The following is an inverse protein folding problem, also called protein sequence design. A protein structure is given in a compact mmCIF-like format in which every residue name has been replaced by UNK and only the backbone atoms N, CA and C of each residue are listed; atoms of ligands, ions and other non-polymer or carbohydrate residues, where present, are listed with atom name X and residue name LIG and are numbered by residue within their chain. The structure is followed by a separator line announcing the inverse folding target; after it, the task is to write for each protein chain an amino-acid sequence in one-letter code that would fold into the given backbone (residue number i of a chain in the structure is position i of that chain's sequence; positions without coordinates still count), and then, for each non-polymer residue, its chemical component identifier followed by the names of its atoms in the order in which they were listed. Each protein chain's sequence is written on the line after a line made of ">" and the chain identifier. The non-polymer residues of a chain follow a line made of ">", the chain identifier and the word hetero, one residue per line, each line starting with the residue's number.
data_IF_540941412603
#
_entry.id   IF_540941412603
#
_cell.length_a   1.000
_cell.length_b   1.000
_cell.length_c   1.000
_cell.angle_alpha   90.00
_cell.angle_beta   90.00
_cell.angle_gamma   90.00
#
_symmetry.space_group_name_H-M   'P 1'
#
loop_
_entity.id
_entity.type
_entity.pdbx_description
1 polymer ?
#
# COMPACT_ATOMS: atom_id res chain seq x y z
N UNK A 1 -14.92 -5.60 16.49
CA UNK A 1 -15.12 -5.88 15.18
C UNK A 1 -14.72 -5.32 14.09
N UNK A 2 -13.87 -5.83 13.38
CA UNK A 2 -13.42 -5.30 12.12
C UNK A 2 -14.62 -5.68 11.00
N UNK A 3 -14.62 -3.88 10.11
CA UNK A 3 -15.16 -4.28 8.98
C UNK A 3 -14.55 -3.35 7.82
N UNK A 4 -15.17 -3.79 6.45
CA UNK A 4 -14.44 -3.32 5.44
C UNK A 4 -14.72 -1.54 5.42
N UNK A 5 -13.52 -0.92 4.88
CA UNK A 5 -13.57 0.43 4.56
C UNK A 5 -14.07 0.98 3.41
N UNK A 6 -14.62 1.91 2.82
CA UNK A 6 -14.88 2.46 1.69
C UNK A 6 -13.45 2.65 0.95
N UNK A 7 -13.52 1.46 -0.20
CA UNK A 7 -12.52 2.38 -0.87
C UNK A 7 -12.64 3.72 -2.14
N UNK A 8 -11.44 4.31 -1.82
CA UNK A 8 -11.53 5.91 -2.90
C UNK A 8 -10.62 5.39 -4.21
N UNK A 9 -12.00 6.33 -4.92
CA UNK A 9 -11.28 5.81 -6.46
C UNK A 9 -11.56 6.86 -7.40
N UNK A 10 -10.61 7.12 -8.48
CA UNK A 10 -10.14 8.21 -9.98
C UNK A 10 -11.49 8.03 -9.89
N UNK A 11 -12.55 7.72 -9.96
CA UNK A 11 -13.95 8.10 -10.53
C UNK A 11 -14.95 9.08 -10.22
N UNK A 12 -14.42 9.47 -8.90
CA UNK A 12 -14.97 10.40 -8.06
C UNK A 12 -14.10 11.70 -7.87
N UNK A 13 -14.27 12.83 -8.28
CA UNK A 13 -12.85 13.71 -8.54
C UNK A 13 -12.46 14.19 -7.10
N UNK A 14 -13.47 14.26 -5.89
CA UNK A 14 -13.17 14.94 -4.34
C UNK A 14 -11.68 13.24 -4.09
N UNK A 15 -12.72 12.03 -4.33
CA UNK A 15 -11.83 10.70 -3.89
C UNK A 15 -11.00 11.35 -4.26
N UNK A 16 -10.50 11.34 -5.87
CA UNK A 16 -9.31 11.64 -6.42
C UNK A 16 -8.25 12.42 -6.13
N UNK A 17 -8.53 13.72 -5.77
CA UNK A 17 -8.06 14.48 -5.57
C UNK A 17 -7.11 14.57 -3.99
N UNK A 18 -8.08 13.19 -3.04
CA UNK A 18 -7.40 13.15 -1.73
C UNK A 18 -6.67 12.07 -1.74
N UNK A 19 -6.50 11.30 -3.20
CA UNK A 19 -5.49 9.94 -3.43
C UNK A 19 -4.17 10.75 -3.80
N UNK A 20 -4.42 11.98 -4.76
CA UNK A 20 -3.23 12.71 -4.72
C UNK A 20 -2.40 13.26 -3.90
N UNK A 21 -2.72 13.18 -2.98
CA UNK A 21 -2.36 13.95 -1.30
C UNK A 21 -0.73 13.10 -1.19
N UNK A 22 0.18 13.50 -0.77
CA UNK A 22 0.95 13.40 0.54
C UNK A 22 0.71 13.02 1.77
N UNK A 23 0.67 11.52 1.82
CA UNK A 23 0.66 11.21 3.04
C UNK A 23 1.51 12.06 4.70
N UNK A 24 0.45 11.80 5.41
CA UNK A 24 1.40 12.45 6.91
C UNK A 24 1.44 11.17 7.77
N UNK A 25 2.52 11.68 8.24
CA UNK A 25 3.48 10.48 9.36
C UNK A 25 3.00 10.21 10.37
N UNK A 26 2.63 8.85 10.33
CA UNK A 26 2.41 8.68 12.26
C UNK A 26 3.18 9.07 13.25
N UNK A 27 2.76 9.40 14.29
CA UNK A 27 3.57 9.66 15.60
C UNK A 27 3.47 8.73 16.35
N UNK A 28 4.59 8.40 16.72
CA UNK A 28 5.03 7.67 17.67
C UNK A 28 3.29 6.94 18.94
N UNK A 29 3.08 8.16 19.38
CA UNK A 29 1.77 8.08 20.20
C UNK A 29 0.12 8.05 19.66
N UNK A 30 -0.07 8.24 18.49
CA UNK A 30 -0.72 7.68 17.35
C UNK A 30 -0.67 6.34 17.55
N UNK A 31 0.25 5.44 16.96
CA UNK A 31 0.23 3.97 16.65
C UNK A 31 0.01 3.68 18.04
N UNK A 32 -0.09 4.02 19.18
CA UNK A 32 -0.39 3.53 20.97
C UNK A 32 -2.03 3.52 21.24
N UNK A 33 -2.76 4.35 20.09
CA UNK A 33 -4.30 4.62 20.58
C UNK A 33 -4.78 2.98 20.06
N UNK A 34 -5.81 3.16 20.79
CA UNK A 34 -7.40 1.95 20.23
C UNK A 34 -7.47 2.38 18.64
N UNK A 35 -7.43 3.91 18.57
CA UNK A 35 -8.16 4.20 17.31
C UNK A 35 -7.28 3.74 16.15
N UNK A 36 -6.12 4.06 16.44
CA UNK A 36 -5.15 3.64 15.26
C UNK A 36 -4.71 2.36 14.79
N UNK A 37 -5.06 1.30 16.20
CA UNK A 37 -5.14 0.27 16.09
C UNK A 37 -5.92 -0.73 15.15
N UNK A 38 -7.28 -0.34 15.65
CA UNK A 38 -8.41 -0.39 14.79
C UNK A 38 -8.74 -0.02 13.39
N UNK A 39 -7.79 0.77 13.28
CA UNK A 39 -7.56 1.75 11.56
C UNK A 39 -6.90 0.29 11.12
N UNK A 40 -5.92 0.03 11.70
CA UNK A 40 -4.92 -1.22 10.89
C UNK A 40 -5.78 -2.20 10.62
N UNK A 41 -6.59 -2.51 11.68
CA UNK A 41 -7.02 -4.09 11.43
C UNK A 41 -8.15 -4.22 10.54
N UNK A 42 -8.98 -2.85 10.49
CA UNK A 42 -9.90 -2.55 9.41
C UNK A 42 -9.55 -2.65 8.01
N UNK A 43 -7.84 -2.30 8.12
CA UNK A 43 -7.27 -1.93 6.61
C UNK A 43 -6.93 -3.33 5.91
N UNK A 44 -6.67 -3.99 6.88
CA UNK A 44 -6.22 -5.65 7.24
C UNK A 44 -7.47 -6.25 6.51
N UNK A 45 -8.62 -5.93 7.16
CA UNK A 45 -9.85 -6.73 7.27
C UNK A 45 -10.41 -6.38 5.30
N UNK A 46 -10.41 -5.35 5.26
CA UNK A 46 -11.09 -4.62 4.08
C UNK A 46 -9.71 -5.35 2.51
N UNK A 47 -8.50 -5.11 2.93
CA UNK A 47 -7.38 -5.84 2.04
C UNK A 47 -7.90 -7.51 1.42
N UNK A 48 -8.30 -7.96 2.73
CA UNK A 48 -8.26 -9.65 2.84
C UNK A 48 -9.72 -9.98 1.81
N UNK A 49 -10.68 -8.83 2.05
CA UNK A 49 -12.37 -9.00 1.57
C UNK A 49 -12.57 -8.35 0.34
N UNK A 50 -12.16 -7.48 -0.15
CA UNK A 50 -12.32 -6.74 -1.41
C UNK A 50 -11.96 -7.21 -2.43
N UNK A 51 -12.50 -7.40 -3.42
CA UNK A 51 -11.91 -8.62 -5.12
C UNK A 51 -11.83 -7.01 -5.58
N UNK A 52 -10.86 -7.38 -6.75
CA UNK A 52 -10.66 -7.28 -7.34
C UNK A 52 -11.38 -7.14 -9.03
N UNK A 53 -11.51 -6.20 -9.50
CA UNK A 53 -11.78 -6.81 -11.12
C UNK A 53 -12.23 -7.94 -11.51
N UNK A 54 -10.80 -8.75 -11.23
CA UNK A 54 -10.42 -9.97 -11.87
C UNK A 54 -10.73 -11.00 -10.54
N UNK A 55 -11.86 -10.73 -9.41
CA UNK A 55 -12.18 -11.68 -8.66
C UNK A 55 -11.02 -11.97 -7.55
N UNK A 56 -9.52 -11.56 -7.79
CA UNK A 56 -8.60 -11.60 -6.19
C UNK A 56 -8.80 -10.66 -5.29
N UNK A 57 -8.26 -11.20 -4.41
CA UNK A 57 -7.82 -10.15 -2.82
C UNK A 57 -6.44 -9.18 -3.79
N UNK A 58 -6.82 -8.04 -2.61
CA UNK A 58 -5.82 -7.11 -3.14
C UNK A 58 -4.55 -7.48 -2.21
N UNK A 59 -3.43 -7.48 -2.43
CA UNK A 59 -2.02 -7.83 -2.58
C UNK A 59 -1.48 -6.66 -1.28
N UNK A 60 -2.53 -5.68 -1.42
CA UNK A 60 -1.59 -4.45 -0.70
C UNK A 60 -2.95 -3.05 -0.38
N UNK A 61 -3.23 -2.17 0.51
CA UNK A 61 -3.46 -1.16 0.91
C UNK A 61 -3.42 -0.25 1.56
N UNK A 62 -3.36 1.22 0.72
CA UNK A 62 -2.39 1.91 2.01
C UNK A 62 -3.83 2.82 2.52
N UNK A 63 -3.49 3.61 3.39
CA UNK A 63 -4.43 4.07 4.23
C UNK A 63 -5.24 5.26 3.70
N UNK A 64 -4.12 5.74 2.61
CA UNK A 64 -5.11 7.37 1.86
C UNK A 64 -6.48 6.48 0.93
N UNK A 65 -5.87 5.34 0.47
CA UNK A 65 -7.16 4.61 -0.53
C UNK A 65 -8.52 4.30 0.13
N UNK A 66 -8.65 4.28 1.65
CA UNK A 66 -10.12 4.55 2.74
C UNK A 66 -10.23 5.89 3.02
N UNK A 67 -9.38 6.93 2.23
CA UNK A 67 -9.93 7.99 2.81
C UNK A 67 -9.06 8.61 4.16
N UNK A 68 -7.82 7.83 4.67
CA UNK A 68 -7.35 8.18 5.93
C UNK A 68 -5.66 8.99 5.51
N UNK A 69 -5.44 9.87 5.61
CA UNK A 69 -4.41 10.85 5.24
C UNK A 69 -3.10 10.40 6.52
N UNK A 70 -2.78 9.31 6.87
CA UNK A 70 -1.68 8.68 7.17
C UNK A 70 -0.52 7.68 6.32
N UNK A 71 0.62 8.09 6.38
CA UNK A 71 1.70 7.28 6.00
C UNK A 71 1.82 5.80 6.74
N UNK A 72 0.82 4.71 5.99
CA UNK A 72 0.99 3.62 6.65
C UNK A 72 0.03 2.56 5.44
N UNK A 73 0.50 1.29 4.95
CA UNK A 73 -0.24 0.11 4.39
C UNK A 73 0.44 -0.89 5.20
N UNK A 74 -0.96 -1.78 4.42
CA UNK A 74 -0.85 -3.60 4.51
C UNK A 74 0.18 -3.87 3.32
N UNK A 75 0.88 -4.99 3.02
CA UNK A 75 0.95 -5.40 2.47
C UNK A 75 1.12 -7.19 1.80
N UNK A 76 0.68 -8.02 1.71
CA UNK A 76 0.77 -9.45 1.41
C UNK A 76 1.82 -10.36 1.44
N UNK A 77 2.08 -10.96 3.08
CA UNK A 77 3.40 -11.83 2.83
C UNK A 77 2.97 -13.01 1.88
N UNK A 78 3.80 -13.22 1.01
CA UNK A 78 3.90 -14.77 0.32
C UNK A 78 4.00 -16.03 0.81
N UNK A 79 4.88 -15.98 1.97
CA UNK A 79 5.36 -17.12 2.60
C UNK A 79 4.28 -17.69 3.69
N UNK A 80 3.59 -16.65 4.28
CA UNK A 80 2.47 -16.89 5.41
C UNK A 80 1.12 -16.76 4.86
N UNK A 81 0.92 -15.83 3.86
CA UNK A 81 -0.30 -15.61 3.39
C UNK A 81 -0.74 -14.18 4.44
N UNK A 82 -0.38 -14.00 5.45
CA UNK A 82 -0.77 -12.75 6.40
C UNK A 82 -0.82 -11.72 5.83
N UNK A 83 -1.02 -10.12 6.19
CA UNK A 83 -1.10 -8.90 6.14
C UNK A 83 -0.07 -8.61 7.19
N UNK A 84 1.00 -7.68 6.36
CA UNK A 84 2.11 -7.45 7.51
C UNK A 84 2.07 -5.32 7.29
N UNK A 85 1.91 -4.80 8.55
CA UNK A 85 1.69 -3.56 8.43
C UNK A 85 2.92 -3.08 8.35
N UNK A 86 3.08 -1.68 7.53
CA UNK A 86 4.53 -0.47 7.43
C UNK A 86 4.01 0.60 7.88
N UNK A 87 4.22 1.28 8.90
CA UNK A 87 4.28 2.51 8.94
C UNK A 87 5.48 3.70 9.17
N UNK A 88 5.15 4.39 8.44
CA UNK A 88 5.86 5.51 7.84
C UNK A 88 7.13 4.64 7.08
N UNK A 89 6.65 3.79 5.83
CA UNK A 89 7.99 3.46 5.49
C UNK A 89 8.95 3.93 4.84
N UNK A 90 10.52 3.98 4.43
CA UNK A 90 11.14 4.38 3.35
C UNK A 90 11.99 3.58 2.74
N UNK A 91 12.44 3.27 1.62
CA UNK A 91 12.87 2.03 0.74
C UNK A 91 14.29 2.70 0.15
N UNK A 92 15.31 2.17 -0.18
CA UNK A 92 16.56 2.30 -0.84
C UNK A 92 16.43 0.83 -1.93
N UNK A 93 16.97 1.59 -2.86
CA UNK A 93 17.40 0.41 -4.15
C UNK A 93 18.48 -0.59 -3.81
N UNK A 94 18.43 -1.71 -3.74
CA UNK A 94 19.49 -2.66 -3.84
C UNK A 94 20.71 -2.85 -4.83
N UNK A 95 19.76 -3.08 -6.10
CA UNK A 95 19.50 -3.53 -7.25
C UNK A 95 18.79 -2.55 -8.36
N UNK A 96 19.50 -1.51 -9.45
CA UNK A 96 18.74 -1.12 -10.02
C UNK A 96 18.37 -1.95 -11.24
N UNK A 97 18.48 -3.16 -11.14
CA UNK A 97 18.01 -4.03 -12.18
C UNK A 97 16.43 -3.59 -11.66
N UNK A 98 14.98 -3.32 -13.19
CA UNK A 98 13.84 -3.71 -12.85
C UNK A 98 13.28 -4.71 -13.83
N UNK A 99 12.06 -4.50 -13.28
CA UNK A 99 11.20 -5.65 -13.72
C UNK A 99 9.78 -5.19 -14.32
N UNK A 100 9.18 -5.41 -15.54
CA UNK A 100 7.88 -4.89 -16.28
C UNK A 100 7.19 -5.81 -15.94
N UNK A 101 5.66 -5.57 -15.21
CA UNK A 101 4.57 -6.48 -15.41
C UNK A 101 3.29 -5.72 -15.31
N UNK A 102 2.23 -6.51 -15.05
CA UNK A 102 0.92 -5.49 -15.44
C UNK A 102 0.41 -5.76 -13.82
N UNK A 103 0.03 -4.40 -13.37
CA UNK A 103 -0.44 -4.01 -11.97
C UNK A 103 -1.75 -3.19 -12.65
N UNK A 104 -2.51 -3.34 -11.76
CA UNK A 104 -3.83 -3.08 -11.33
C UNK A 104 -4.37 -2.49 -9.90
N UNK A 105 -4.81 -1.66 -9.45
CA UNK A 105 -5.54 -1.22 -8.55
C UNK A 105 -6.70 -0.84 -8.14
N UNK A 106 -7.20 -0.97 -6.79
CA UNK A 106 -8.77 -1.34 -6.21
C UNK A 106 -9.09 0.17 -6.34
N UNK A 107 -8.18 1.70 -6.47
CA UNK A 107 -8.18 3.32 -6.65
C UNK A 107 -8.39 3.60 -7.70
N UNK A 108 -8.32 2.75 -9.02
CA UNK A 108 -8.23 2.71 -10.61
C UNK A 108 -8.93 1.68 -11.09
N UNK A 109 -10.74 1.79 -11.25
CA UNK A 109 -10.84 0.70 -11.16
C UNK A 109 -10.94 0.71 -12.47
N UNK A 110 -11.11 -0.78 -13.77
CA UNK A 110 -11.47 -1.45 -15.18
C UNK A 110 -10.00 -0.62 -15.88
N UNK A 111 -8.85 -0.47 -14.98
CA UNK A 111 -7.69 -0.13 -15.88
C UNK A 111 -6.29 -1.00 -14.95
N UNK A 112 -5.79 -1.46 -16.24
CA UNK A 112 -4.69 -2.32 -15.87
C UNK A 112 -3.47 -1.96 -16.78
N UNK A 113 -2.13 -2.41 -16.78
CA UNK A 113 -0.76 -1.93 -17.22
C UNK A 113 0.59 -2.16 -16.97
N UNK A 114 1.29 -2.11 -17.96
CA UNK A 114 2.99 -2.55 -17.67
C UNK A 114 3.59 -1.49 -17.02
N UNK A 115 3.94 -1.66 -15.34
CA UNK A 115 5.01 -0.84 -15.05
C UNK A 115 6.55 -1.58 -14.53
N UNK A 116 6.81 -0.06 -14.44
CA UNK A 116 8.37 -1.17 -14.41
C UNK A 116 8.92 -0.48 -12.86
N UNK A 117 9.27 -1.94 -12.42
CA UNK A 117 9.83 -1.64 -10.68
C UNK A 117 11.04 -2.19 -10.38
N UNK A 118 11.81 -1.83 -9.47
CA UNK A 118 12.97 -2.01 -8.89
C UNK A 118 12.92 -3.82 -8.44
N UNK A 119 13.32 -4.61 -8.55
CA UNK A 119 13.64 -5.99 -8.38
C UNK A 119 13.81 -6.70 -6.62
N UNK A 120 14.87 -5.53 -5.99
CA UNK A 120 15.13 -5.28 -5.20
C UNK A 120 15.21 -4.48 -4.30
N UNK A 121 14.73 -4.04 -3.21
CA UNK A 121 14.84 -3.13 -2.29
C UNK A 121 15.17 -3.02 -0.29
N UNK A 122 15.49 -2.38 0.14
CA UNK A 122 15.64 -2.97 1.45
C UNK A 122 14.69 -1.53 1.97
N UNK A 123 13.54 -2.14 3.11
CA UNK A 123 12.40 -1.07 3.71
C UNK A 123 12.37 -1.07 4.88
N UNK A 124 13.11 0.25 5.57
CA UNK A 124 12.94 0.52 6.95
C UNK A 124 11.45 1.11 7.20
N UNK A 125 10.48 0.48 8.14
CA UNK A 125 9.48 0.91 8.89
C UNK A 125 9.41 0.33 9.86
N UNK A 126 7.77 1.30 10.90
CA UNK A 126 7.44 0.89 12.00
C UNK A 126 6.40 0.04 11.83
N UNK A 127 6.56 -1.24 12.63
CA UNK A 127 5.95 -2.25 12.37
C UNK A 127 4.45 -1.85 13.34
N UNK A 128 3.68 -2.64 13.41
CA UNK A 128 1.94 -2.08 14.12
C UNK A 128 2.38 -2.12 15.69
N UNK A 129 3.06 -2.53 16.16
CA UNK A 129 3.89 -2.10 17.67
C UNK A 129 4.40 -0.80 17.92
N UNK A 130 5.32 -0.43 16.46
CA UNK A 130 5.76 0.75 17.09
C UNK A 130 7.52 0.83 16.86
N UNK A 131 7.70 -0.59 16.25
CA UNK A 131 9.30 -1.17 16.63
C UNK A 131 9.40 -0.91 14.95
N UNK A 132 11.04 -0.56 15.06
CA UNK A 132 11.93 -0.40 13.82
C UNK A 132 11.82 -1.78 13.23
N UNK A 133 11.86 -1.71 11.99
CA UNK A 133 12.03 -3.16 11.31
C UNK A 133 13.41 -2.56 9.86
N UNK A 134 13.92 -3.39 9.68
CA UNK A 134 14.75 -2.74 8.72
C UNK A 134 14.88 -4.36 7.89
N UNK A 135 14.04 -4.51 7.00
CA UNK A 135 14.05 -5.51 5.68
C UNK A 135 14.57 -6.04 4.57
N UNK A 136 14.93 -6.58 3.51
CA UNK A 136 15.24 -6.88 2.40
C UNK A 136 14.12 -7.49 1.37
N UNK A 137 13.05 -6.89 0.72
CA UNK A 137 12.56 -7.42 -0.35
C UNK A 137 12.50 -7.73 -1.76
N UNK A 138 12.38 -8.81 -2.14
CA UNK A 138 12.32 -9.06 -3.87
C UNK A 138 10.91 -9.63 -4.34
N UNK A 139 11.09 -9.54 -5.47
CA UNK A 139 10.08 -10.25 -6.29
C UNK A 139 9.35 -9.63 -6.26
N UNK A 140 7.63 -10.25 -5.84
CA UNK A 140 6.19 -9.77 -5.92
C UNK A 140 5.96 -8.67 -4.82
N UNK A 141 6.50 -9.09 -3.02
CA UNK A 141 6.40 -8.35 -2.38
C UNK A 141 7.35 -7.07 -2.77
N UNK A 142 8.75 -6.73 -3.24
CA UNK A 142 9.16 -5.72 -3.58
C UNK A 142 8.47 -4.85 -4.85
N UNK A 143 7.54 -5.41 -5.52
CA UNK A 143 6.87 -4.67 -6.47
C UNK A 143 5.84 -4.18 -5.76
N UNK A 144 4.99 -4.89 -4.77
CA UNK A 144 4.03 -4.23 -3.94
C UNK A 144 4.49 -3.44 -3.21
N UNK A 145 5.50 -3.59 -2.55
CA UNK A 145 5.75 -2.39 -1.75
C UNK A 145 6.13 -0.72 -2.25
N UNK A 146 6.69 -0.84 -3.07
CA UNK A 146 6.60 0.14 -3.92
C UNK A 146 5.39 0.77 -4.81
N UNK A 147 4.32 -0.36 -5.46
CA UNK A 147 2.96 0.28 -5.35
C UNK A 147 2.48 1.13 -3.89
N UNK A 148 2.51 0.64 -2.92
CA UNK A 148 1.96 1.32 -1.96
C UNK A 148 2.57 2.01 -1.74
N UNK A 149 3.90 2.14 -1.37
CA UNK A 149 4.61 3.36 -1.40
C UNK A 149 4.24 4.95 -1.82
N UNK A 150 4.19 4.53 -3.43
CA UNK A 150 3.81 5.36 -4.52
C UNK A 150 2.28 5.99 -4.05
N UNK A 151 1.31 5.44 -3.22
CA UNK A 151 0.22 5.84 -2.94
C UNK A 151 0.24 6.76 -1.66
N UNK A 152 1.37 6.75 -0.58
CA UNK A 152 1.99 7.55 0.72
C UNK A 152 2.53 8.94 -0.50
N UNK A 153 2.62 8.81 -1.35
CA UNK A 153 3.58 10.10 -2.34
C UNK A 153 2.06 10.54 -3.24
N UNK A 154 0.82 10.17 -3.10
CA UNK A 154 0.25 10.74 -4.18
C UNK A 154 0.36 10.18 -5.88
N UNK A 155 1.03 9.04 -5.58
CA UNK A 155 1.31 8.57 -7.12
C UNK A 155 0.30 6.96 -6.97
N UNK A 156 0.02 7.46 -8.76
CA UNK A 156 -0.96 6.16 -8.52
C UNK A 156 0.11 5.38 -10.00
N UNK A 157 -0.32 3.97 -9.84
CA UNK A 157 0.47 3.08 -10.87
C UNK A 157 -0.06 3.75 -12.32
N UNK A 158 -0.93 4.27 -12.84
CA UNK A 158 -1.03 4.82 -14.36
C UNK A 158 -0.45 6.01 -14.16
N UNK A 159 0.45 6.72 -13.37
CA UNK A 159 1.53 7.99 -13.80
C UNK A 159 2.64 6.93 -14.44
N UNK A 160 2.67 6.13 -13.98
CA UNK A 160 3.79 4.84 -14.58
C UNK A 160 4.10 3.70 -15.35
N UNK A 161 3.02 3.69 -15.93
CA UNK A 161 3.01 2.86 -17.26
C UNK A 161 3.74 3.03 -18.29
N UNK A 162 4.40 1.75 -18.50
CA UNK A 162 5.43 1.69 -19.79
C UNK A 162 4.52 1.29 -20.98
N UNK A 163 5.02 2.08 -22.20
CA UNK A 163 4.53 1.69 -23.36
C UNK A 163 4.35 -0.08 -24.08
#
# INVERSE_FOLDING_TARGET
>A
MSKILKIYTIENPKQEAFLRRVSHTVTKEEIKTDKFQKLLDNLIYTAENVLTDDGYSAAGLSAIQVGVDKKVFCILKEDSGEFEIMINPEFKVIKKEKTVDIEGCLSVPHKEGRVSRFKKIKVKYLDRSGKVQKRIFSGQEAREIQHEYNHTEGILFIDKLED
#
